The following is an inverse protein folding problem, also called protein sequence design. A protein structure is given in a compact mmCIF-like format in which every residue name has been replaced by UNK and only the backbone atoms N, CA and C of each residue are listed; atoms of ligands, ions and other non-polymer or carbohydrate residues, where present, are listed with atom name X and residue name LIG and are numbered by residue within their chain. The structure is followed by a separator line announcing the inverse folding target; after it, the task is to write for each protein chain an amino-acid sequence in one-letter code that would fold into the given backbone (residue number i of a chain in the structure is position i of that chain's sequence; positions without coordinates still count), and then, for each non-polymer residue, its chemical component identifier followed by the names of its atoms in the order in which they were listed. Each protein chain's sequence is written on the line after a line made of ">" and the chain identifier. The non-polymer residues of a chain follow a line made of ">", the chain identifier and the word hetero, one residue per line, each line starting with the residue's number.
data_IF_596544225029
#
_entry.id   IF_596544225029
#
_cell.length_a   1.000
_cell.length_b   1.000
_cell.length_c   1.000
_cell.angle_alpha   90.00
_cell.angle_beta   90.00
_cell.angle_gamma   90.00
#
_symmetry.space_group_name_H-M   'P 1'
#
loop_
_entity.id
_entity.type
_entity.pdbx_description
1 polymer ?
#
# COMPACT_ATOMS: atom_id res chain seq x y z
N UNK A 1 20.13 -15.37 -21.62
CA UNK A 1 20.44 -14.96 -20.21
C UNK A 1 19.21 -14.66 -20.26
N UNK A 2 18.40 -15.10 -19.02
CA UNK A 2 17.41 -14.63 -18.26
C UNK A 2 16.97 -13.18 -18.54
N UNK A 3 15.86 -13.14 -18.67
CA UNK A 3 15.30 -11.50 -18.73
C UNK A 3 15.44 -10.70 -17.28
N UNK A 4 16.54 -9.75 -17.64
CA UNK A 4 16.57 -9.22 -16.61
C UNK A 4 15.65 -8.85 -15.51
N UNK A 5 14.40 -8.65 -16.33
CA UNK A 5 13.07 -8.79 -15.18
C UNK A 5 12.76 -10.42 -14.24
N UNK A 6 12.73 -11.40 -15.09
CA UNK A 6 12.99 -12.61 -14.28
C UNK A 6 13.95 -13.03 -13.38
N UNK A 7 14.91 -12.46 -13.76
CA UNK A 7 16.05 -12.60 -12.69
C UNK A 7 15.94 -12.01 -11.45
N UNK A 8 15.15 -10.63 -11.52
CA UNK A 8 15.01 -9.92 -10.27
C UNK A 8 14.01 -10.42 -9.54
N UNK A 9 12.95 -11.27 -10.35
CA UNK A 9 11.81 -11.74 -9.10
C UNK A 9 12.75 -13.39 -8.68
N UNK A 10 14.13 -13.80 -9.16
CA UNK A 10 14.58 -14.76 -8.37
C UNK A 10 15.36 -14.46 -6.82
N UNK A 11 15.18 -15.87 -6.34
CA UNK A 11 15.76 -15.68 -5.09
C UNK A 11 17.40 -15.66 -4.83
N UNK A 12 18.04 -16.36 -6.18
CA UNK A 12 19.24 -15.46 -6.14
C UNK A 12 19.62 -14.51 -6.24
N UNK A 13 18.59 -13.28 -6.95
CA UNK A 13 18.60 -11.61 -7.19
C UNK A 13 18.82 -11.40 -5.45
N UNK A 14 17.62 -11.64 -4.92
CA UNK A 14 17.13 -11.46 -3.66
C UNK A 14 18.47 -11.36 -2.84
N UNK A 15 19.15 -12.63 -2.21
CA UNK A 15 20.31 -12.96 -2.19
C UNK A 15 20.95 -12.15 -2.53
N UNK A 16 21.43 -11.89 -3.43
CA UNK A 16 22.53 -11.06 -4.13
C UNK A 16 22.58 -9.74 -3.72
N UNK A 17 21.27 -9.11 -3.96
CA UNK A 17 20.72 -7.96 -3.02
C UNK A 17 21.35 -7.41 -1.92
N UNK A 18 20.72 -8.14 -0.98
CA UNK A 18 20.52 -8.69 0.55
C UNK A 18 21.92 -8.82 0.72
N UNK A 19 23.18 -9.29 0.26
CA UNK A 19 24.31 -9.61 0.71
C UNK A 19 25.03 -8.30 0.13
N UNK A 20 25.06 -7.77 -0.93
CA UNK A 20 25.43 -6.35 -1.18
C UNK A 20 24.90 -5.21 -0.08
N UNK A 21 23.40 -5.17 0.02
CA UNK A 21 23.63 -4.34 1.39
C UNK A 21 24.13 -4.71 2.69
N UNK A 22 24.34 -5.98 3.32
CA UNK A 22 25.19 -5.91 3.62
C UNK A 22 26.24 -5.67 4.24
N UNK A 23 26.89 -6.11 3.14
CA UNK A 23 28.40 -5.65 3.24
C UNK A 23 28.91 -4.31 2.73
N UNK A 24 27.35 -3.90 2.11
CA UNK A 24 28.03 -2.43 2.02
C UNK A 24 27.62 -1.41 2.90
N UNK A 25 26.46 -1.08 3.89
CA UNK A 25 25.33 -0.36 4.55
C UNK A 25 26.03 -0.03 5.34
N UNK A 26 26.65 0.66 5.84
CA UNK A 26 26.73 1.67 7.50
C UNK A 26 24.97 1.48 7.72
N UNK A 27 24.89 0.76 8.24
CA UNK A 27 23.51 0.18 9.12
C UNK A 27 23.12 0.95 10.09
N UNK A 28 22.42 1.98 10.36
CA UNK A 28 22.64 2.33 11.79
C UNK A 28 22.25 1.76 13.17
N UNK A 29 23.00 0.83 13.07
CA UNK A 29 22.60 -0.73 13.72
C UNK A 29 23.62 -1.89 13.15
N UNK A 30 23.86 -2.39 14.72
CA UNK A 30 24.76 -4.12 14.45
C UNK A 30 24.06 -5.01 13.71
N UNK A 31 24.50 -5.73 12.87
CA UNK A 31 24.00 -6.98 12.38
C UNK A 31 24.70 -8.07 13.05
N UNK A 32 24.12 -9.02 13.58
CA UNK A 32 24.26 -10.18 14.89
C UNK A 32 24.03 -11.46 13.76
N UNK A 33 25.21 -11.53 12.90
CA UNK A 33 25.07 -12.59 11.33
C UNK A 33 25.38 -14.24 12.47
N UNK A 34 25.77 -14.33 13.71
CA UNK A 34 25.86 -15.48 14.24
C UNK A 34 24.14 -16.23 14.24
N UNK A 35 23.64 -14.75 14.29
CA UNK A 35 22.23 -15.28 14.67
C UNK A 35 21.21 -15.55 12.97
N UNK A 36 21.59 -15.50 12.38
CA UNK A 36 20.85 -15.02 10.64
C UNK A 36 20.14 -16.66 11.09
N UNK A 37 21.25 -18.18 11.04
CA UNK A 37 20.38 -19.09 11.08
C UNK A 37 19.15 -19.24 11.56
N UNK A 38 19.23 -18.44 12.90
CA UNK A 38 18.25 -18.78 14.28
C UNK A 38 17.17 -18.48 13.59
N UNK A 39 17.06 -16.82 13.03
CA UNK A 39 15.93 -16.01 12.57
C UNK A 39 15.41 -17.00 11.01
N UNK A 40 16.17 -17.03 10.28
CA UNK A 40 16.14 -18.01 9.33
C UNK A 40 14.72 -19.22 9.72
N UNK A 41 15.63 -19.78 10.60
CA UNK A 41 14.75 -21.21 10.86
C UNK A 41 13.52 -20.41 11.66
N UNK A 42 13.43 -19.80 12.57
CA UNK A 42 12.22 -18.82 12.98
C UNK A 42 11.10 -18.61 12.00
N UNK A 43 11.54 -17.71 10.98
CA UNK A 43 11.01 -17.17 10.05
C UNK A 43 9.91 -18.30 9.32
N UNK A 44 11.22 -19.28 8.89
CA UNK A 44 10.49 -20.86 8.57
C UNK A 44 9.11 -21.34 9.06
N UNK A 45 9.67 -21.39 10.09
CA UNK A 45 8.47 -21.88 11.42
C UNK A 45 7.35 -21.63 11.62
N UNK A 46 7.42 -20.48 11.58
CA UNK A 46 6.34 -19.18 11.14
C UNK A 46 5.36 -19.45 10.02
N UNK A 47 6.41 -19.88 8.77
CA UNK A 47 5.64 -19.76 7.66
C UNK A 47 4.57 -20.88 7.28
N UNK A 48 5.40 -22.34 7.56
CA UNK A 48 5.03 -23.94 7.56
C UNK A 48 3.70 -23.74 8.53
N UNK A 49 4.31 -23.21 9.66
CA UNK A 49 2.68 -23.28 10.74
C UNK A 49 1.74 -22.26 10.12
N UNK A 50 1.53 -21.17 9.46
CA UNK A 50 0.35 -20.54 8.81
C UNK A 50 -0.07 -21.23 7.51
N UNK A 51 1.13 -21.53 6.62
CA UNK A 51 0.75 -22.30 5.30
C UNK A 51 1.41 -23.84 5.50
N UNK A 52 0.88 -24.83 5.98
CA UNK A 52 1.42 -26.14 6.24
C UNK A 52 1.78 -26.60 4.35
N UNK A 53 1.05 -26.32 3.55
CA UNK A 53 0.75 -26.49 2.06
C UNK A 53 1.98 -25.92 1.44
N UNK A 54 2.46 -24.42 2.04
CA UNK A 54 2.93 -23.80 0.98
C UNK A 54 2.77 -23.06 0.39
N UNK A 55 1.13 -23.12 -0.33
CA UNK A 55 0.30 -22.46 -0.63
C UNK A 55 -0.18 -21.00 -0.26
N UNK A 56 0.90 -20.23 0.04
CA UNK A 56 0.97 -18.54 0.08
C UNK A 56 0.59 -17.57 -0.87
N UNK A 57 -0.74 -16.93 -0.51
CA UNK A 57 -1.56 -16.30 -1.02
C UNK A 57 -0.59 -14.88 -1.03
N UNK A 58 -0.18 -14.43 -2.64
CA UNK A 58 0.14 -13.27 -3.03
C UNK A 58 -0.27 -12.38 -1.81
N UNK A 59 0.98 -11.95 -1.00
CA UNK A 59 1.53 -10.60 -0.45
C UNK A 59 0.96 -9.65 -0.88
N UNK A 60 0.27 -8.65 -0.95
CA UNK A 60 -0.20 -7.67 -1.68
C UNK A 60 -1.11 -6.24 -1.10
N UNK A 61 -1.27 -5.66 -0.90
CA UNK A 61 -2.06 -4.65 -0.41
C UNK A 61 -3.75 -4.98 -0.72
N UNK A 62 -3.51 -5.99 -1.70
CA UNK A 62 -5.35 -6.42 -2.69
C UNK A 62 -5.59 -7.37 -0.64
N UNK A 63 -4.82 -8.02 0.03
CA UNK A 63 -5.02 -8.92 1.27
C UNK A 63 -5.62 -7.87 2.24
N UNK A 64 -5.33 -6.37 2.36
CA UNK A 64 -5.64 -5.64 3.10
C UNK A 64 -6.90 -4.89 3.12
N UNK A 65 -7.85 -5.04 1.51
CA UNK A 65 -9.51 -4.64 1.54
C UNK A 65 -9.89 -6.10 1.59
N UNK A 66 -9.42 -6.91 1.78
CA UNK A 66 -10.40 -8.20 2.14
C UNK A 66 -10.48 -8.04 3.73
N UNK A 67 -9.62 -7.39 4.06
CA UNK A 67 -9.24 -7.77 5.88
C UNK A 67 -10.75 -7.97 6.54
N UNK A 68 -10.89 -8.96 7.22
CA UNK A 68 -12.16 -9.09 7.95
C UNK A 68 -13.48 -10.42 7.26
N UNK A 69 -12.50 -10.93 6.06
CA UNK A 69 -13.17 -11.63 5.45
C UNK A 69 -14.19 -11.11 4.61
N UNK A 70 -13.94 -9.45 4.22
CA UNK A 70 -15.05 -8.56 3.52
C UNK A 70 -14.53 -8.71 2.07
N UNK A 71 -14.59 -8.79 0.91
CA UNK A 71 -14.16 -8.34 -0.14
C UNK A 71 -14.64 -6.75 -0.51
N UNK A 72 -13.79 -5.72 -0.34
CA UNK A 72 -13.94 -4.43 -0.81
C UNK A 72 -13.88 -4.25 -1.85
N UNK A 73 -13.28 -4.89 -2.91
CA UNK A 73 -12.76 -4.83 -3.66
C UNK A 73 -13.71 -4.94 -4.88
N UNK A 74 -14.72 -6.06 -4.75
CA UNK A 74 -15.76 -6.59 -5.40
C UNK A 74 -16.88 -5.66 -5.48
N UNK A 75 -17.54 -5.47 -4.00
CA UNK A 75 -18.38 -4.29 -4.05
C UNK A 75 -18.12 -2.74 -4.62
N UNK A 76 -16.53 -2.34 -4.08
CA UNK A 76 -16.15 -1.39 -5.17
C UNK A 76 -16.45 -1.49 -6.55
N UNK A 77 -16.36 -2.63 -6.99
CA UNK A 77 -16.12 -2.86 -8.74
C UNK A 77 -17.40 -2.66 -9.41
N UNK A 78 -18.88 -3.50 -8.21
CA UNK A 78 -19.82 -3.32 -9.06
C UNK A 78 -20.55 -2.01 -8.94
N UNK A 79 -19.97 -0.71 -8.41
CA UNK A 79 -20.44 0.47 -8.40
C UNK A 79 -19.64 1.54 -9.72
N UNK A 80 -18.43 0.66 -10.64
CA UNK A 80 -17.98 1.09 -11.24
C UNK A 80 -18.76 1.16 -12.34
N UNK A 81 -20.07 -0.08 -12.76
CA UNK A 81 -20.78 -0.19 -13.76
C UNK A 81 -19.84 -1.70 -14.75
N UNK A 82 -20.51 -1.35 -16.28
CA UNK A 82 -19.60 -1.79 -17.29
C UNK A 82 -18.40 -1.39 -17.69
N UNK A 83 -17.17 -1.83 -17.33
CA UNK A 83 -16.32 -0.84 -17.83
C UNK A 83 -15.45 -2.13 -18.73
N UNK A 84 -14.63 -1.78 -19.94
CA UNK A 84 -13.87 -2.23 -20.18
C UNK A 84 -12.57 -2.78 -19.44
N UNK A 85 -11.89 -4.27 -19.49
CA UNK A 85 -10.86 -4.77 -18.63
C UNK A 85 -9.76 -3.87 -18.42
N UNK A 86 -9.30 -2.93 -19.27
CA UNK A 86 -8.47 -1.99 -19.42
C UNK A 86 -8.36 -0.57 -18.75
N UNK A 87 -9.81 -0.29 -18.10
CA UNK A 87 -10.59 0.70 -17.20
C UNK A 87 -10.30 0.18 -15.81
N UNK A 88 -10.84 -1.14 -15.77
CA UNK A 88 -11.09 -1.55 -14.99
C UNK A 88 -9.23 -2.01 -14.10
N UNK A 89 -8.11 -2.09 -14.90
CA UNK A 89 -7.03 -2.45 -14.89
C UNK A 89 -6.45 -1.06 -14.03
N UNK A 90 -6.81 0.23 -14.69
CA UNK A 90 -6.28 1.61 -14.24
C UNK A 90 -6.56 1.78 -12.95
N UNK A 91 -8.14 1.78 -13.10
CA UNK A 91 -8.71 1.83 -11.51
C UNK A 91 -7.78 1.02 -10.34
N UNK A 92 -7.96 -0.31 -10.70
CA UNK A 92 -6.99 -1.23 -9.95
C UNK A 92 -5.38 -0.57 -9.34
N UNK A 93 -4.63 -0.03 -10.11
CA UNK A 93 -3.41 0.11 -10.31
C UNK A 93 -3.69 1.94 -9.09
N UNK A 94 -4.67 2.25 -9.60
CA UNK A 94 -4.60 3.90 -9.05
C UNK A 94 -5.11 3.63 -7.29
N UNK A 95 -5.85 2.93 -7.22
CA UNK A 95 -6.18 2.67 -5.88
C UNK A 95 -4.90 1.89 -4.92
N UNK A 96 -4.50 0.81 -5.96
CA UNK A 96 -3.56 -0.11 -5.26
C UNK A 96 -1.81 0.97 -4.91
N UNK A 97 -1.56 1.80 -5.92
CA UNK A 97 -0.53 3.01 -5.48
C UNK A 97 -1.04 3.83 -4.88
N UNK A 98 -2.10 4.36 -4.84
CA UNK A 98 -2.38 5.28 -3.56
C UNK A 98 -2.52 4.50 -2.30
N UNK A 99 -2.84 3.78 -2.01
CA UNK A 99 -2.93 2.89 -1.05
C UNK A 99 -1.65 2.77 -0.19
N UNK A 100 -0.62 2.04 -1.39
CA UNK A 100 0.58 1.83 -0.53
C UNK A 100 1.30 2.79 0.09
N UNK A 101 1.31 3.79 -1.01
CA UNK A 101 1.92 5.32 -0.35
C UNK A 101 1.58 5.84 0.92
N UNK A 102 0.51 5.33 1.37
CA UNK A 102 -0.60 5.40 2.71
C UNK A 102 -0.14 4.47 3.61
N UNK A 103 0.74 3.32 3.48
CA UNK A 103 1.04 2.51 4.24
C UNK A 103 2.11 2.83 4.85
N UNK A 104 2.24 3.64 5.78
CA UNK A 104 3.41 4.25 6.63
C UNK A 104 3.38 3.84 8.01
N UNK A 105 3.42 3.36 9.35
CA UNK A 105 3.41 3.21 10.70
C UNK A 105 2.23 4.17 11.03
N UNK A 106 1.43 3.15 11.40
CA UNK A 106 0.10 4.39 11.68
C UNK A 106 0.13 4.44 12.92
N UNK A 107 1.18 4.27 14.00
CA UNK A 107 1.58 4.47 15.30
C UNK A 107 0.17 3.39 15.92
N UNK A 108 0.19 3.02 18.03
CA UNK A 108 -0.36 1.96 18.29
C UNK A 108 -1.96 2.85 18.64
N UNK A 109 -2.26 3.91 18.36
CA UNK A 109 -3.14 4.62 19.00
C UNK A 109 -4.46 4.51 17.52
N UNK A 110 -3.51 4.76 16.71
CA UNK A 110 -4.72 4.86 15.36
C UNK A 110 -6.06 4.01 15.11
N UNK A 111 -7.18 3.69 15.20
CA UNK A 111 -8.02 2.99 14.51
C UNK A 111 -9.16 3.62 13.51
N UNK A 112 -9.19 2.69 12.73
CA UNK A 112 -10.30 3.03 11.77
C UNK A 112 -11.46 2.02 11.61
N UNK A 113 -12.61 3.08 11.52
CA UNK A 113 -14.23 2.30 12.02
C UNK A 113 -14.82 2.70 10.48
N UNK A 114 -15.09 1.69 10.02
CA UNK A 114 -15.53 1.17 9.02
C UNK A 114 -17.00 1.98 8.66
N UNK A 115 -17.54 2.71 8.11
CA UNK A 115 -19.30 2.53 8.23
C UNK A 115 -20.35 1.44 7.78
N UNK A 116 -19.78 0.88 6.68
CA UNK A 116 -20.47 -0.54 6.13
C UNK A 116 -20.35 -1.51 6.56
N UNK A 117 -19.89 -2.08 7.19
CA UNK A 117 -19.53 -3.19 8.45
C UNK A 117 -19.49 -2.83 9.99
N UNK A 118 -19.18 -2.12 10.24
CA UNK A 118 -18.69 -1.42 11.86
C UNK A 118 -17.67 -2.14 12.16
N UNK A 119 -16.76 -2.80 11.60
CA UNK A 119 -15.49 -2.88 11.97
C UNK A 119 -14.64 -2.05 12.51
N UNK A 120 -13.68 -2.31 13.11
CA UNK A 120 -12.86 -1.40 13.61
C UNK A 120 -11.47 -2.04 13.32
N UNK A 121 -10.52 -0.97 12.63
CA UNK A 121 -9.27 -1.76 12.14
C UNK A 121 -8.46 -0.94 12.51
N UNK A 122 -7.18 -1.32 12.41
CA UNK A 122 -5.86 -0.48 13.21
C UNK A 122 -4.84 -1.21 12.07
N UNK A 123 -3.55 -0.57 12.24
CA UNK A 123 -2.26 -1.08 11.11
C UNK A 123 -2.69 -0.96 10.12
N UNK A 124 -1.91 -1.47 8.88
CA UNK A 124 -2.23 -1.42 8.11
C UNK A 124 -3.10 -2.30 7.21
N UNK A 125 -4.25 -3.03 8.06
CA UNK A 125 -5.32 -3.08 7.82
C UNK A 125 -6.62 -2.31 7.58
N UNK A 126 -6.21 -1.65 8.58
CA UNK A 126 -7.06 0.06 8.88
C UNK A 126 -6.52 0.88 7.65
N UNK A 127 -5.15 0.90 7.28
CA UNK A 127 -4.63 1.93 6.10
C UNK A 127 -4.93 1.46 5.16
N UNK A 128 -5.22 0.32 4.92
CA UNK A 128 -6.01 -0.46 3.86
C UNK A 128 -7.46 0.12 4.03
N UNK A 129 -8.28 -0.18 4.75
CA UNK A 129 -9.73 0.19 4.31
C UNK A 129 -9.46 1.50 4.20
N UNK A 130 -9.53 2.16 5.11
CA UNK A 130 -9.27 3.73 4.98
C UNK A 130 -8.79 4.30 3.74
N UNK A 131 -7.75 3.82 3.31
CA UNK A 131 -7.25 4.42 1.65
C UNK A 131 -8.79 3.81 0.62
N UNK A 132 -9.11 2.70 0.88
CA UNK A 132 -9.89 1.90 -0.27
C UNK A 132 -11.07 3.20 0.06
N UNK A 133 -11.68 3.81 1.04
CA UNK A 133 -12.88 4.25 1.37
C UNK A 133 -12.69 5.90 0.66
N UNK A 134 -11.36 6.09 0.99
CA UNK A 134 -10.91 7.21 0.59
C UNK A 134 -10.80 7.59 -0.47
N UNK A 135 -10.52 6.32 -1.65
CA UNK A 135 -10.55 6.42 -3.04
C UNK A 135 -12.13 6.58 -3.24
N UNK A 136 -12.96 5.61 -3.60
CA UNK A 136 -14.18 5.70 -3.28
C UNK A 136 -14.78 6.72 -2.97
N UNK A 137 -14.32 7.79 -2.44
CA UNK A 137 -14.98 9.21 -1.92
C UNK A 137 -14.64 9.98 -2.73
N UNK A 138 -13.29 9.48 -4.11
CA UNK A 138 -12.98 10.75 -4.81
C UNK A 138 -11.67 11.34 -4.66
N UNK A 139 -11.03 11.14 -3.51
CA UNK A 139 -10.15 11.87 -2.37
C UNK A 139 -9.22 12.29 -3.67
N UNK A 140 -8.80 11.72 -4.42
CA UNK A 140 -7.75 11.64 -5.30
C UNK A 140 -7.56 12.18 -6.50
N UNK A 141 -9.11 12.26 -6.90
CA UNK A 141 -8.75 12.62 -8.24
C UNK A 141 -9.81 14.03 -8.79
N UNK A 142 -9.35 15.10 -9.64
CA UNK A 142 -9.28 16.22 -9.87
C UNK A 142 -11.24 16.48 -9.83
N UNK A 143 -11.60 15.51 -10.36
CA UNK A 143 -13.02 15.89 -11.10
C UNK A 143 -13.70 14.64 -10.25
N UNK A 144 -13.30 14.47 -9.29
CA UNK A 144 -14.22 13.04 -8.56
C UNK A 144 -13.84 12.07 -9.23
N UNK A 145 -14.56 10.65 -8.72
CA UNK A 145 -14.92 9.86 -8.75
C UNK A 145 -13.59 8.47 -8.81
N UNK A 146 -13.60 7.53 -9.33
CA UNK A 146 -12.60 6.42 -8.98
C UNK A 146 -11.26 6.29 -9.38
N UNK A 147 -10.88 7.36 -9.30
CA UNK A 147 -9.14 7.63 -9.80
C UNK A 147 -8.22 8.15 -9.55
N UNK A 148 -7.06 7.87 -9.35
CA UNK A 148 -5.97 9.13 -8.87
C UNK A 148 -5.35 9.73 -10.12
N UNK A 149 -5.34 11.00 -10.23
CA UNK A 149 -4.79 11.71 -11.33
C UNK A 149 -3.88 12.94 -10.75
N UNK A 150 -2.90 13.21 -11.16
CA UNK A 150 -1.70 13.99 -11.14
C UNK A 150 -2.48 15.32 -10.45
N UNK A 151 -3.57 15.76 -10.76
CA UNK A 151 -4.12 17.45 -9.93
C UNK A 151 -5.07 17.00 -9.01
N UNK A 152 -5.75 15.73 -8.45
CA UNK A 152 -5.89 15.61 -7.70
C UNK A 152 -5.18 15.27 -6.25
N UNK A 153 -4.16 14.48 -6.70
CA UNK A 153 -2.72 14.34 -5.89
C UNK A 153 -2.37 15.01 -5.45
N UNK A 154 -2.08 16.21 -6.22
CA UNK A 154 -1.00 17.47 -5.83
C UNK A 154 -1.82 18.43 -4.89
N UNK A 155 -3.57 18.28 -4.59
CA UNK A 155 -3.87 19.45 -3.77
C UNK A 155 -4.52 18.43 -2.76
N UNK A 156 -4.28 16.99 -2.75
CA UNK A 156 -3.58 16.63 -0.67
C UNK A 156 -2.89 16.99 0.07
N UNK A 157 -4.32 17.43 1.21
CA UNK A 157 -3.56 17.95 2.15
C UNK A 157 -3.21 16.93 3.95
N UNK A 158 -2.77 17.21 4.78
CA UNK A 158 -3.08 16.56 6.00
C UNK A 158 -4.64 16.52 6.54
N UNK A 159 -5.16 17.98 6.43
CA UNK A 159 -6.70 17.96 6.71
C UNK A 159 -7.55 17.15 5.65
N UNK A 160 -7.84 17.11 4.91
CA UNK A 160 -8.51 16.06 3.76
C UNK A 160 -8.28 14.95 4.15
N UNK A 161 -6.73 14.32 4.57
CA UNK A 161 -6.28 13.36 4.27
C UNK A 161 -6.76 12.38 5.80
N UNK A 162 -6.81 13.54 6.88
CA UNK A 162 -7.16 13.38 8.15
C UNK A 162 -8.41 13.24 8.49
N UNK A 163 -9.31 13.85 7.89
CA UNK A 163 -10.77 13.55 7.72
C UNK A 163 -11.18 12.02 6.97
N UNK A 164 -10.36 12.10 6.19
CA UNK A 164 -10.96 10.76 5.67
C UNK A 164 -10.43 9.30 6.62
N UNK A 165 -9.49 9.80 6.87
CA UNK A 165 -8.86 8.62 8.45
C UNK A 165 -9.15 8.46 9.33
N UNK A 166 -10.07 9.60 9.59
CA UNK A 166 -11.04 9.74 10.78
C UNK A 166 -9.86 10.13 12.42
N UNK A 167 -8.60 11.45 11.86
CA UNK A 167 -7.84 11.31 12.43
C UNK A 167 -8.35 12.90 13.52
N UNK A 168 -8.23 12.11 14.84
CA UNK A 168 -8.33 13.70 15.64
C UNK A 168 -7.17 13.53 16.94
N UNK A 169 -7.84 14.79 17.79
CA UNK A 169 -7.05 14.21 19.52
C UNK A 169 -6.80 13.09 19.84
N UNK A 170 -7.73 12.41 19.53
CA UNK A 170 -8.06 11.28 20.64
C UNK A 170 -7.46 9.73 19.52
N UNK A 171 -7.79 10.21 18.55
CA UNK A 171 -7.05 9.55 17.43
C UNK A 171 -6.14 9.52 16.24
N UNK A 172 -5.00 10.01 16.60
CA UNK A 172 -3.72 10.21 16.04
C UNK A 172 -3.30 9.26 15.37
N UNK A 173 -2.97 9.75 13.82
CA UNK A 173 -2.60 8.90 12.87
C UNK A 173 -0.71 9.73 12.82
N UNK A 174 0.14 8.51 12.84
CA UNK A 174 1.13 9.48 12.88
C UNK A 174 2.46 9.39 11.82
N UNK A 175 2.54 10.42 11.48
CA UNK A 175 3.52 10.92 9.78
C UNK A 175 2.14 11.18 9.09
N UNK A 176 0.71 11.98 9.21
CA UNK A 176 0.01 12.43 8.89
C UNK A 176 0.31 13.37 7.42
N UNK A 177 1.07 14.57 7.66
CA UNK A 177 1.87 15.64 6.37
C UNK A 177 2.79 14.58 5.98
N UNK A 178 3.89 13.65 6.37
CA UNK A 178 4.39 13.19 5.07
C UNK A 178 4.09 12.00 4.53
N UNK A 179 2.70 11.53 4.88
CA UNK A 179 1.84 11.11 3.78
C UNK A 179 1.29 11.71 3.12
N UNK A 180 0.67 13.19 3.21
CA UNK A 180 0.34 14.24 2.40
C UNK A 180 1.34 14.65 1.58
N UNK A 181 2.37 14.88 1.92
CA UNK A 181 3.56 15.63 1.47
C UNK A 181 4.21 14.22 -0.18
N UNK A 182 4.12 12.82 0.15
CA UNK A 182 4.23 12.27 -0.78
C UNK A 182 3.22 11.83 -1.94
N UNK A 183 1.83 12.13 -1.28
CA UNK A 183 0.72 11.61 -2.52
C UNK A 183 1.06 13.11 -3.61
N UNK A 184 1.70 14.40 -2.72
CA UNK A 184 1.58 15.75 -3.20
C UNK A 184 2.78 15.65 -4.26
N UNK A 185 4.02 14.97 -4.08
CA UNK A 185 5.12 14.56 -4.83
C UNK A 185 4.97 13.60 -5.74
N UNK A 186 4.16 12.79 -5.77
CA UNK A 186 3.69 11.57 -7.01
C UNK A 186 2.80 12.85 -8.02
N UNK A 187 1.42 13.17 -7.25
CA UNK A 187 1.19 14.25 -8.31
C UNK A 187 2.03 14.97 -9.22
N UNK A 188 3.33 15.83 -8.62
CA UNK A 188 4.02 17.06 -9.38
C UNK A 188 4.67 15.43 -10.28
N UNK A 189 5.34 14.43 -10.17
CA UNK A 189 6.29 13.47 -10.66
C UNK A 189 5.33 13.16 -11.86
N UNK A 190 3.91 12.92 -11.59
CA UNK A 190 3.25 12.42 -13.02
C UNK A 190 2.95 13.38 -14.00
N UNK A 191 2.79 14.21 -13.26
CA UNK A 191 3.06 16.16 -14.22
C UNK A 191 4.09 16.19 -14.99
N UNK A 192 5.06 16.29 -14.41
CA UNK A 192 6.47 16.48 -14.90
C UNK A 192 6.61 15.34 -15.91
N UNK A 193 5.86 14.35 -16.68
CA UNK A 193 6.13 13.03 -17.37
C UNK A 193 5.00 13.04 -18.09
N UNK A 194 4.39 13.85 -18.70
CA UNK A 194 3.66 13.44 -19.86
C UNK A 194 3.49 12.88 -21.46
N UNK A 195 4.96 12.15 -21.16
CA UNK A 195 5.67 11.61 -22.26
C UNK A 195 5.30 9.92 -21.75
N UNK A 196 5.36 9.47 -20.02
CA UNK A 196 5.04 8.69 -19.79
C UNK A 196 3.57 8.46 -19.28
N UNK A 197 3.22 9.52 -18.64
CA UNK A 197 1.65 9.53 -18.35
C UNK A 197 0.92 10.35 -19.33
N UNK A 198 0.07 10.02 -20.48
CA UNK A 198 -0.52 11.11 -20.75
C UNK A 198 -1.91 11.24 -20.09
N UNK A 199 -3.02 12.18 -19.68
CA UNK A 199 -3.52 12.70 -19.00
C UNK A 199 -3.05 12.93 -18.07
N UNK A 200 -2.21 12.64 -17.01
CA UNK A 200 -1.78 13.06 -16.06
C UNK A 200 -2.16 11.78 -15.11
#
# INVERSE_FOLDING_TARGET
>A
MPDTADWLCSAAAVRARCTEMLDGARLHFDADIDRLAAAADYTAAIILRQYPTLDIPHHARWRHFSTGGVDRWAALRDTLGAQDAAAVARTRVDLCVTSVLLDAGAGPGWRYRESGTGQVLSRSEGLGVASLDAFRAGLFAAAGGMQADAAGLARIDAAALGAAFQVTADNPLAGLEGRAALLRRLGTAVSARPDLFPGG
#
